data_IF_463180578934
#
_entry.id   IF_463180578934
#
_cell.length_a   1.000
_cell.length_b   1.000
_cell.length_c   1.000
_cell.angle_alpha   90.00
_cell.angle_beta   90.00
_cell.angle_gamma   90.00
#
_symmetry.space_group_name_H-M   'P 1'
#
loop_
_entity.id
_entity.type
_entity.pdbx_description
1 polymer ?
#
# COMPACT_ATOMS: atom_id res chain seq x y z
N UNK A 1 -15.14 -14.16 38.65
CA UNK A 1 -13.53 -13.19 38.78
C UNK A 1 -12.60 -13.55 37.12
N UNK A 2 -12.77 -12.18 36.68
CA UNK A 2 -12.23 -11.87 35.43
C UNK A 2 -10.38 -12.66 35.58
N UNK A 3 -9.92 -13.67 35.20
CA UNK A 3 -8.46 -13.04 35.27
C UNK A 3 -7.89 -12.48 34.02
N UNK A 4 -6.99 -11.40 34.63
CA UNK A 4 -6.41 -10.55 33.97
C UNK A 4 -5.07 -11.29 33.59
N UNK A 5 -5.28 -12.06 32.03
CA UNK A 5 -4.01 -13.05 32.27
C UNK A 5 -3.37 -12.05 31.51
N UNK A 6 -2.61 -11.74 31.60
CA UNK A 6 -1.69 -10.81 30.70
C UNK A 6 -1.45 -11.14 29.34
N UNK A 7 -1.98 -9.96 28.22
CA UNK A 7 -1.93 -10.80 27.23
C UNK A 7 -0.53 -10.53 26.52
N UNK A 8 -0.59 -11.61 25.55
CA UNK A 8 0.35 -12.27 25.06
C UNK A 8 1.11 -10.93 24.22
N UNK A 9 2.99 -11.02 23.89
CA UNK A 9 3.26 -9.88 23.53
C UNK A 9 2.90 -10.30 21.89
N UNK A 10 2.40 -11.46 21.42
CA UNK A 10 2.17 -12.03 20.25
C UNK A 10 0.96 -11.50 19.63
N UNK A 11 0.09 -11.71 20.56
CA UNK A 11 -1.58 -10.86 20.26
C UNK A 11 -1.21 -9.46 20.01
N UNK A 12 -0.63 -8.78 20.99
CA UNK A 12 -0.45 -7.34 20.82
C UNK A 12 0.64 -7.21 19.37
N UNK A 13 1.16 -8.14 18.85
CA UNK A 13 2.07 -7.78 17.42
C UNK A 13 1.25 -7.86 16.66
N UNK A 14 0.19 -8.94 16.64
CA UNK A 14 -0.76 -9.10 15.68
C UNK A 14 -1.95 -8.39 15.38
N UNK A 15 -2.35 -7.70 16.57
CA UNK A 15 -2.80 -6.63 16.48
C UNK A 15 -2.70 -5.52 15.65
N UNK A 16 -1.07 -5.01 16.21
CA UNK A 16 0.10 -4.07 15.63
C UNK A 16 -0.54 -4.40 14.16
N UNK A 17 0.15 -5.09 13.44
CA UNK A 17 0.10 -5.85 12.27
C UNK A 17 -1.26 -5.37 11.42
N UNK A 18 -2.45 -6.08 12.21
CA UNK A 18 -3.52 -5.51 11.67
C UNK A 18 -3.86 -4.34 11.26
N UNK A 19 -3.48 -3.12 12.61
CA UNK A 19 -3.89 -1.41 12.46
C UNK A 19 -2.77 -0.99 11.31
N UNK A 20 -1.43 -1.80 11.56
CA UNK A 20 -0.22 -0.63 10.13
C UNK A 20 -1.20 -1.70 8.58
N UNK A 21 -1.95 -2.58 8.95
CA UNK A 21 -3.00 -2.76 7.59
C UNK A 21 -3.99 -1.56 7.54
N UNK A 22 -4.96 -1.94 7.89
CA UNK A 22 -6.00 -1.26 7.94
C UNK A 22 -5.08 0.64 7.55
N UNK A 23 -4.32 1.09 8.29
CA UNK A 23 -3.49 2.63 8.12
C UNK A 23 -3.64 2.15 6.69
N UNK A 24 -2.00 1.55 6.47
CA UNK A 24 -1.41 1.61 4.99
C UNK A 24 -3.38 1.17 4.01
N UNK A 25 -4.14 0.62 4.19
CA UNK A 25 -5.59 0.64 3.22
C UNK A 25 -6.29 2.48 3.03
N UNK A 26 -6.34 2.89 4.39
CA UNK A 26 -7.02 3.95 4.64
C UNK A 26 -6.35 5.25 3.91
N UNK A 27 -4.70 5.03 3.62
CA UNK A 27 -3.98 6.24 3.39
C UNK A 27 -3.92 5.53 1.66
N UNK A 28 -4.33 4.40 1.23
CA UNK A 28 -3.66 4.25 -0.13
C UNK A 28 -5.45 4.81 -0.31
N UNK A 29 -6.35 4.81 -0.02
CA UNK A 29 -8.04 5.53 -0.17
C UNK A 29 -7.79 6.62 -0.42
N UNK A 30 -7.33 7.00 0.80
CA UNK A 30 -7.25 8.81 1.06
C UNK A 30 -6.73 9.56 0.22
N UNK A 31 -5.41 8.85 -0.67
CA UNK A 31 -4.14 9.58 -1.17
C UNK A 31 -5.02 9.28 -3.28
N UNK A 32 -6.16 8.80 -3.36
CA UNK A 32 -7.01 8.83 -4.48
C UNK A 32 -6.20 8.69 -5.56
N UNK A 33 -5.97 8.04 -6.79
CA UNK A 33 -5.98 8.01 -8.25
C UNK A 33 -3.98 9.06 -7.93
N UNK A 34 -4.09 9.98 -7.61
CA UNK A 34 -2.72 10.76 -7.56
C UNK A 34 -1.44 9.52 -7.04
N UNK A 35 -1.73 8.69 -6.12
CA UNK A 35 -0.79 7.62 -5.34
C UNK A 35 -0.07 6.79 -6.53
N UNK A 36 -0.64 6.56 -7.37
CA UNK A 36 -0.60 5.87 -8.74
C UNK A 36 -0.25 6.32 -10.17
N UNK A 37 0.08 7.53 -10.02
CA UNK A 37 1.24 8.91 -10.36
C UNK A 37 2.69 7.99 -10.41
N UNK A 38 3.16 8.03 -11.82
CA UNK A 38 4.87 7.75 -11.88
C UNK A 38 5.86 9.11 -11.15
N UNK A 39 6.26 8.64 -10.40
CA UNK A 39 7.08 9.16 -9.90
C UNK A 39 8.75 9.35 -10.41
N UNK A 40 9.06 10.73 -10.76
CA UNK A 40 10.19 11.41 -11.52
C UNK A 40 11.27 10.97 -10.75
N UNK A 41 11.61 10.80 -9.58
CA UNK A 41 12.72 9.98 -8.65
C UNK A 41 13.43 10.97 -8.53
N UNK A 42 13.63 12.25 -8.32
CA UNK A 42 14.25 13.30 -7.91
C UNK A 42 15.11 13.62 -6.80
N UNK A 43 14.15 12.64 -5.86
CA UNK A 43 15.14 12.08 -4.33
C UNK A 43 15.84 10.74 -4.70
N UNK A 44 15.72 9.57 -5.20
CA UNK A 44 16.15 8.59 -5.28
C UNK A 44 17.90 8.43 -6.12
N UNK A 45 18.54 8.72 -5.03
CA UNK A 45 19.95 9.78 -5.38
C UNK A 45 21.11 8.26 -5.46
N UNK A 46 20.63 7.05 -5.13
CA UNK A 46 21.54 6.23 -4.53
C UNK A 46 20.72 4.81 -5.56
N UNK A 47 21.75 4.36 -6.06
CA UNK A 47 21.21 3.28 -7.46
C UNK A 47 20.43 2.32 -6.52
N UNK A 48 20.56 1.59 -5.03
CA UNK A 48 19.42 0.88 -4.34
C UNK A 48 17.58 1.50 -4.63
N UNK A 49 17.70 2.88 -4.41
CA UNK A 49 16.74 3.94 -4.31
C UNK A 49 16.36 3.74 -5.61
N UNK A 50 16.84 4.12 -6.29
CA UNK A 50 16.65 3.98 -8.41
C UNK A 50 16.29 2.55 -8.18
N UNK A 51 16.68 1.51 -7.82
CA UNK A 51 16.13 0.30 -8.47
C UNK A 51 13.81 0.12 -7.17
N UNK A 52 14.42 0.44 -5.83
CA UNK A 52 12.98 0.41 -5.59
C UNK A 52 12.16 1.24 -6.25
N UNK A 53 12.29 2.48 -6.64
CA UNK A 53 11.19 3.37 -7.44
C UNK A 53 10.98 2.93 -8.74
N UNK A 54 11.84 2.24 -9.30
CA UNK A 54 11.55 1.58 -10.78
C UNK A 54 10.45 0.60 -10.81
N UNK A 55 10.96 -0.26 -9.58
CA UNK A 55 9.72 -1.56 -8.98
C UNK A 55 8.16 -0.67 -8.63
N UNK A 56 8.49 -0.19 -7.53
CA UNK A 56 7.19 0.87 -7.36
C UNK A 56 6.27 1.76 -8.82
N UNK A 57 7.17 2.36 -9.37
CA UNK A 57 6.82 2.82 -10.28
C UNK A 57 5.94 1.92 -11.47
N UNK A 58 6.51 0.70 -11.95
CA UNK A 58 6.02 -0.62 -12.47
C UNK A 58 4.29 -1.38 -11.82
N UNK A 59 4.76 -1.28 -10.20
CA UNK A 59 3.48 -1.39 -10.03
C UNK A 59 2.80 -0.46 -9.45
N UNK A 60 3.01 0.78 -9.86
CA UNK A 60 1.68 1.73 -10.01
C UNK A 60 1.31 1.58 -11.79
N UNK A 61 2.16 1.51 -12.38
CA UNK A 61 1.56 1.10 -13.77
C UNK A 61 0.69 -0.02 -14.03
N UNK A 62 0.81 -0.78 -13.87
CA UNK A 62 0.52 -2.49 -13.90
C UNK A 62 -1.19 -2.25 -13.01
N UNK A 63 -1.33 -1.47 -11.99
CA UNK A 63 -2.58 -1.32 -11.67
C UNK A 63 -3.58 -0.07 -11.75
N UNK A 64 -2.65 0.59 -12.54
CA UNK A 64 -3.59 1.55 -13.48
C UNK A 64 -4.45 0.66 -14.63
N UNK A 65 -3.14 0.03 -15.27
CA UNK A 65 -3.89 -0.36 -16.51
C UNK A 65 -4.78 -0.99 -16.20
N UNK A 66 -4.68 -2.51 -14.98
CA UNK A 66 -5.94 -3.56 -14.24
C UNK A 66 -7.09 -2.07 -14.07
N UNK A 67 -7.23 -1.15 -13.33
CA UNK A 67 -8.15 -0.73 -13.55
C UNK A 67 -8.92 0.07 -14.53
N UNK A 68 -8.15 0.20 -15.49
CA UNK A 68 -8.48 0.92 -17.14
C UNK A 68 -9.29 -0.02 -18.07
N UNK A 69 -9.16 -1.34 -17.50
CA UNK A 69 -10.09 -2.68 -17.94
C UNK A 69 -11.14 -2.91 -17.45
N UNK A 70 -11.28 -2.77 -16.23
CA UNK A 70 -12.50 -2.69 -14.98
C UNK A 70 -13.92 -1.43 -15.62
N UNK A 71 -13.67 -0.57 -15.84
CA UNK A 71 -13.74 0.40 -17.03
C UNK A 71 -14.83 0.24 -17.45
N UNK A 72 -14.05 -0.36 -18.68
CA UNK A 72 -14.33 -0.44 -20.28
C UNK A 72 -15.59 -1.63 -20.48
N UNK A 73 -15.72 -2.77 -19.61
CA UNK A 73 -16.38 -3.73 -19.06
C UNK A 73 -17.62 -3.61 -18.54
N UNK A 74 -17.92 -1.93 -18.13
CA UNK A 74 -19.06 -1.76 -17.12
C UNK A 74 -19.83 -0.90 -18.33
N UNK A 75 -19.32 -0.76 -19.60
CA UNK A 75 -20.02 0.08 -20.67
C UNK A 75 -20.79 -0.62 -21.61
N UNK A 76 -21.30 -1.86 -21.63
CA UNK A 76 -21.36 -2.89 -22.48
C UNK A 76 -22.92 -3.23 -22.17
#
# INVERSE_FOLDING_TARGET
MATNKGRRIVDALDDLRAELRLSNQIEVLRAGASFLDHDKGERAKTDTAKARLARQNQLRADIRAALATDTEDNAS
#
